data_IF_888685325057
#
_entry.id   IF_888685325057
#
_cell.length_a   1.000
_cell.length_b   1.000
_cell.length_c   1.000
_cell.angle_alpha   90.00
_cell.angle_beta   90.00
_cell.angle_gamma   90.00
#
_symmetry.space_group_name_H-M   'P 1'
#
loop_
_entity.id
_entity.type
_entity.pdbx_description
1 polymer ?
#
# COMPACT_ATOMS: atom_id res chain seq x y z
N UNK A 1 9.05 13.49 14.89
CA UNK A 1 10.10 13.22 13.79
C UNK A 1 9.38 12.09 13.46
N UNK A 2 8.40 11.67 13.63
CA UNK A 2 7.50 10.57 12.46
C UNK A 2 6.48 11.21 11.68
N UNK A 3 5.75 12.71 11.48
CA UNK A 3 5.46 12.96 10.74
C UNK A 3 6.05 12.98 9.59
N UNK A 4 7.11 13.47 9.03
CA UNK A 4 7.83 13.66 8.26
C UNK A 4 7.56 11.95 6.93
N UNK A 5 7.76 10.78 7.68
CA UNK A 5 7.66 9.41 6.94
C UNK A 5 5.96 9.17 7.08
N UNK A 6 5.08 9.52 7.94
CA UNK A 6 3.91 9.20 7.78
C UNK A 6 3.61 10.36 6.58
N UNK A 7 3.60 11.73 6.02
CA UNK A 7 3.29 12.58 5.23
C UNK A 7 3.75 11.55 3.86
N UNK A 8 4.76 11.21 3.95
CA UNK A 8 5.74 10.49 2.40
C UNK A 8 5.27 9.23 2.04
N UNK A 9 4.62 8.18 3.31
CA UNK A 9 3.30 7.17 3.30
C UNK A 9 2.34 7.25 3.23
N UNK A 10 1.82 8.91 3.66
CA UNK A 10 0.27 8.93 2.89
C UNK A 10 0.43 9.22 0.80
N UNK A 11 1.56 10.40 0.77
CA UNK A 11 1.80 10.45 -0.67
C UNK A 11 1.52 9.16 -1.15
N UNK A 12 2.75 7.88 -0.83
CA UNK A 12 2.90 6.76 -1.73
C UNK A 12 1.61 6.04 -1.63
N UNK A 13 0.95 5.61 -0.29
CA UNK A 13 -0.87 5.22 -0.28
C UNK A 13 -1.27 5.63 -1.46
N UNK A 14 -1.65 7.15 -1.50
CA UNK A 14 -2.55 8.18 -2.33
C UNK A 14 -2.01 7.54 -3.79
N UNK A 15 -0.59 7.34 -4.07
CA UNK A 15 -0.22 7.06 -5.45
C UNK A 15 -0.58 5.75 -5.82
N UNK A 16 -0.64 4.71 -4.98
CA UNK A 16 -0.70 3.42 -5.12
C UNK A 16 -2.64 3.19 -4.93
N UNK A 17 -2.76 4.23 -4.70
CA UNK A 17 -4.82 4.10 -4.87
C UNK A 17 -4.93 3.94 -6.03
N UNK A 18 -3.90 5.02 -6.96
CA UNK A 18 -4.23 5.05 -8.41
C UNK A 18 -3.74 4.09 -9.29
N UNK A 19 -2.83 3.67 -8.96
CA UNK A 19 -2.22 2.55 -9.52
C UNK A 19 -2.83 1.01 -9.43
N UNK A 20 -3.36 1.16 -8.07
CA UNK A 20 -4.43 -0.21 -7.57
C UNK A 20 -5.62 -0.35 -8.09
N UNK A 21 -6.00 1.17 -8.84
CA UNK A 21 -7.49 0.70 -9.23
C UNK A 21 -7.55 0.22 -11.11
N UNK A 22 -6.51 1.09 -11.57
CA UNK A 22 -5.67 0.63 -12.77
C UNK A 22 -5.49 -0.89 -12.91
N UNK A 23 -4.67 -1.32 -11.81
CA UNK A 23 -4.19 -3.00 -12.08
C UNK A 23 -5.83 -3.67 -11.46
N UNK A 24 -6.94 -3.16 -10.50
CA UNK A 24 -8.54 -3.65 -10.51
C UNK A 24 -9.09 -3.85 -11.57
N UNK A 25 -9.11 -2.70 -12.75
CA UNK A 25 -9.94 -2.41 -13.88
C UNK A 25 -9.31 -3.90 -14.33
N UNK A 26 -7.71 -4.08 -14.29
CA UNK A 26 -7.47 -5.45 -15.73
C UNK A 26 -7.58 -7.09 -14.71
N UNK A 27 -7.48 -6.69 -13.60
CA UNK A 27 -7.84 -8.03 -13.03
C UNK A 27 -9.05 -8.57 -12.54
N UNK A 28 -9.60 -7.36 -12.35
CA UNK A 28 -11.48 -7.67 -11.86
C UNK A 28 -10.99 -7.95 -10.47
N UNK A 29 -12.16 -8.49 -9.89
CA UNK A 29 -12.35 -8.58 -8.20
C UNK A 29 -10.86 -9.55 -7.53
N UNK A 30 -10.33 -10.25 -8.20
CA UNK A 30 -9.39 -10.87 -7.53
C UNK A 30 -8.58 -9.87 -6.57
N UNK A 31 -8.43 -8.84 -6.85
CA UNK A 31 -7.51 -7.79 -6.25
C UNK A 31 -8.41 -6.94 -5.46
N UNK A 32 -9.93 -7.32 -5.47
CA UNK A 32 -10.62 -6.44 -4.12
C UNK A 32 -9.62 -6.56 -2.40
N UNK A 33 -9.53 -7.89 -2.19
CA UNK A 33 -8.82 -7.75 -0.50
C UNK A 33 -7.56 -6.75 -0.32
N UNK A 34 -6.47 -6.18 -1.79
CA UNK A 34 -5.93 -5.48 -1.52
C UNK A 34 -6.18 -4.52 -1.46
N UNK A 35 -7.38 -3.76 -2.32
CA UNK A 35 -7.67 -2.37 -2.70
C UNK A 35 -8.05 -2.64 -1.51
N UNK A 36 -9.01 -2.90 -0.76
CA UNK A 36 -9.38 -3.04 0.74
C UNK A 36 -8.73 -2.63 1.62
N UNK A 37 -7.63 -3.59 2.07
CA UNK A 37 -6.38 -2.70 2.39
C UNK A 37 -6.16 -1.43 2.21
N UNK A 38 -5.32 -1.23 1.14
CA UNK A 38 -5.31 0.02 0.87
C UNK A 38 -5.74 1.83 1.00
N UNK A 39 -7.42 0.91 0.95
CA UNK A 39 -8.52 2.16 1.96
C UNK A 39 -8.25 2.39 3.31
N UNK A 40 -7.81 1.05 3.93
CA UNK A 40 -8.00 1.24 5.41
C UNK A 40 -6.77 2.03 5.44
N UNK A 41 -5.30 0.93 5.02
CA UNK A 41 -4.09 2.16 5.25
C UNK A 41 -4.17 3.43 5.41
N UNK A 42 -4.64 4.06 4.15
CA UNK A 42 -5.31 5.40 3.83
C UNK A 42 -5.45 6.14 5.15
N UNK A 43 -7.30 5.38 5.67
CA UNK A 43 -7.57 5.93 6.65
C UNK A 43 -6.97 6.50 7.79
N UNK A 44 -6.18 5.30 8.14
CA UNK A 44 -5.59 4.93 9.07
C UNK A 44 -4.17 5.88 9.56
N UNK A 45 -3.50 6.01 8.49
CA UNK A 45 -2.68 6.67 8.09
C UNK A 45 -2.83 8.73 8.34
N UNK A 46 -4.31 8.41 7.75
CA UNK A 46 -4.63 9.90 7.81
C UNK A 46 -4.86 10.00 9.15
N UNK A 47 -5.89 8.95 10.03
CA UNK A 47 -6.31 9.41 11.18
C UNK A 47 -5.35 9.55 12.10
N UNK A 48 -4.49 8.96 12.20
CA UNK A 48 -2.67 9.23 12.65
C UNK A 48 -2.09 10.15 13.01
N UNK A 49 -2.35 11.45 11.98
CA UNK A 49 -1.84 12.60 11.60
C UNK A 49 -2.69 13.40 12.53
N UNK A 50 -3.74 12.92 12.78
CA UNK A 50 -4.68 14.22 13.66
C UNK A 50 -5.08 13.74 15.18
N UNK A 51 -4.65 12.89 15.14
CA UNK A 51 -4.88 11.95 16.81
C UNK A 51 -3.86 11.34 17.06
N UNK A 52 -3.64 12.47 18.37
CA UNK A 52 -2.49 11.83 18.90
C UNK A 52 -2.39 10.58 19.80
N UNK A 53 -2.81 9.46 19.39
CA UNK A 53 -3.40 7.89 19.61
C UNK A 53 -2.23 7.34 19.10
N UNK A 54 -1.22 6.39 20.44
CA UNK A 54 -0.21 5.23 20.38
C UNK A 54 -1.17 3.94 19.19
N UNK A 55 -2.59 3.67 20.00
CA UNK A 55 -3.05 2.50 18.98
C UNK A 55 -3.21 2.82 17.42
N UNK A 56 -4.16 4.14 17.32
CA UNK A 56 -4.15 4.34 15.75
C UNK A 56 -2.73 4.49 15.09
N UNK A 57 -1.10 5.01 15.63
CA UNK A 57 0.01 4.84 14.98
C UNK A 57 0.04 3.26 14.43
N UNK A 58 0.05 2.08 15.62
CA UNK A 58 0.52 1.10 15.35
C UNK A 58 -0.70 0.63 14.17
N UNK A 59 -1.70 0.43 14.44
CA UNK A 59 -2.48 -0.03 13.60
C UNK A 59 -2.44 0.70 12.07
N UNK A 60 -2.13 1.74 12.22
CA UNK A 60 -1.53 2.85 10.52
C UNK A 60 -0.44 1.63 9.77
N UNK A 61 0.36 1.60 10.70
CA UNK A 61 1.44 0.56 10.29
C UNK A 61 1.25 -0.59 10.10
N UNK A 62 0.65 -0.99 10.70
CA UNK A 62 0.14 -2.69 10.43
C UNK A 62 -0.63 -2.75 9.31
N UNK A 63 -1.17 -1.99 8.93
CA UNK A 63 -1.95 -2.53 7.47
C UNK A 63 -0.93 -1.89 6.22
N UNK A 64 -0.44 -0.62 6.74
CA UNK A 64 0.82 -0.61 5.58
C UNK A 64 1.98 -1.81 5.14
N UNK A 65 2.06 -2.46 6.41
CA UNK A 65 2.48 -3.73 6.24
C UNK A 65 1.60 -5.42 5.22
N UNK A 66 0.56 -5.20 6.21
CA UNK A 66 -0.05 -5.80 5.49
C UNK A 66 -0.73 -5.27 3.78
N UNK A 67 -1.02 -4.66 3.43
CA UNK A 67 -1.02 -3.90 1.97
C UNK A 67 -0.27 -4.71 0.73
N UNK A 68 1.26 -4.72 1.08
CA UNK A 68 2.03 -4.91 0.50
C UNK A 68 2.05 -6.66 0.10
N UNK A 69 1.96 -7.22 1.21
CA UNK A 69 1.55 -8.65 1.64
C UNK A 69 0.18 -9.48 0.78
N UNK A 70 -0.53 -8.59 0.72
CA UNK A 70 -2.06 -9.20 0.26
C UNK A 70 -1.78 -9.27 -1.60
N UNK A 71 -0.70 -8.24 -2.28
CA UNK A 71 -1.03 -7.63 -3.63
C UNK A 71 0.20 -9.60 -4.14
N UNK A 72 1.26 -9.67 -3.54
CA UNK A 72 1.71 -10.62 -3.94
C UNK A 72 1.30 -11.88 -4.54
N UNK A 73 0.48 -12.45 -3.70
CA UNK A 73 -0.52 -13.71 -4.37
C UNK A 73 -1.25 -13.74 -5.56
N UNK A 74 -1.22 -12.10 -6.23
CA UNK A 74 -2.44 -11.95 -7.06
C UNK A 74 -1.51 -11.72 -8.52
N UNK A 75 -0.50 -10.65 -8.18
CA UNK A 75 0.07 -10.04 -9.11
C UNK A 75 1.54 -10.56 -9.62
N UNK A 76 1.95 -11.56 -8.76
CA UNK A 76 3.09 -12.26 -8.85
C UNK A 76 2.86 -13.21 -10.40
N UNK A 77 1.75 -13.90 -9.64
CA UNK A 77 1.11 -14.80 -10.96
C UNK A 77 0.72 -14.18 -12.17
N UNK A 78 0.35 -12.85 -12.57
CA UNK A 78 0.13 -12.45 -13.66
C UNK A 78 1.56 -11.94 -14.39
N UNK A 79 2.23 -11.04 -13.68
CA UNK A 79 3.46 -10.88 -14.08
C UNK A 79 4.30 -12.31 -14.81
N UNK A 80 4.35 -13.24 -14.42
CA UNK A 80 4.69 -14.45 -14.99
C UNK A 80 3.81 -14.84 -16.51
N UNK A 81 2.61 -14.71 -16.63
CA UNK A 81 1.64 -15.23 -17.36
C UNK A 81 1.25 -13.68 -18.90
N UNK A 82 1.44 -12.61 -18.28
CA UNK A 82 0.74 -11.73 -18.94
C UNK A 82 2.11 -10.47 -19.46
N UNK A 83 2.90 -10.41 -20.12
CA UNK A 83 4.02 -9.59 -20.32
C UNK A 83 3.87 -8.67 -20.78
N UNK A 84 2.84 -8.62 -21.78
CA UNK A 84 1.90 -7.06 -22.48
C UNK A 84 1.73 -5.88 -21.24
N UNK A 85 1.39 -5.94 -20.25
CA UNK A 85 0.69 -5.93 -19.10
C UNK A 85 1.57 -5.22 -17.68
N UNK A 86 2.91 -6.17 -17.62
CA UNK A 86 3.92 -6.20 -17.10
C UNK A 86 4.24 -4.78 -16.45
N UNK A 87 4.15 -3.78 -17.19
CA UNK A 87 5.14 -2.59 -17.10
C UNK A 87 3.66 -1.76 -15.52
N UNK A 88 2.93 -1.98 -16.05
CA UNK A 88 1.59 -1.55 -14.90
C UNK A 88 1.40 -2.25 -13.87
N UNK A 89 1.73 -3.74 -13.69
CA UNK A 89 2.06 -4.47 -12.79
C UNK A 89 3.13 -3.88 -11.51
N UNK A 90 4.07 -4.20 -12.35
CA UNK A 90 5.60 -4.11 -11.76
C UNK A 90 5.63 -2.26 -11.18
N UNK A 91 4.97 -1.40 -11.76
CA UNK A 91 5.01 -0.16 -10.91
C UNK A 91 3.89 0.28 -10.06
N UNK A 92 3.16 -0.56 -10.13
CA UNK A 92 2.57 -0.94 -8.29
C UNK A 92 2.92 -1.46 -7.70
N UNK A 93 3.65 -2.52 -7.60
CA UNK A 93 4.18 -3.47 -7.16
C UNK A 93 5.87 -2.23 -6.45
N UNK A 94 6.49 -1.70 -7.21
CA UNK A 94 7.52 -1.01 -6.68
C UNK A 94 6.70 0.18 -5.12
N UNK A 95 5.92 0.48 -5.94
CA UNK A 95 4.96 1.16 -4.75
C UNK A 95 4.61 0.64 -3.73
N UNK A 96 4.25 -0.57 -3.48
CA UNK A 96 3.84 -1.20 -2.31
C UNK A 96 5.26 -2.25 -1.77
N UNK A 97 6.44 -1.78 -2.43
CA UNK A 97 7.97 -2.07 -1.97
C UNK A 97 7.94 -0.93 -1.14
N UNK A 98 8.23 0.30 -1.48
CA UNK A 98 8.11 1.83 -0.97
C UNK A 98 7.59 1.74 0.47
N UNK A 99 5.90 1.14 0.05
CA UNK A 99 5.66 0.91 1.24
C UNK A 99 6.00 0.53 2.79
N UNK A 100 6.16 -0.56 2.51
CA UNK A 100 6.95 -1.58 3.04
C UNK A 100 7.88 -0.96 4.13
N UNK A 101 9.23 -0.69 3.02
CA UNK A 101 10.13 0.05 3.79
C UNK A 101 9.69 1.16 4.63
N UNK A 102 8.79 2.14 3.79
CA UNK A 102 8.45 3.17 4.79
C UNK A 102 7.86 2.44 6.52
N UNK A 103 6.97 1.73 6.00
CA UNK A 103 6.07 1.60 7.19
C UNK A 103 7.06 0.87 8.38
N UNK A 104 8.28 0.02 8.16
CA UNK A 104 9.43 -0.76 9.20
C UNK A 104 10.59 0.54 9.45
N UNK A 105 10.42 1.45 8.45
CA UNK A 105 11.23 2.95 9.31
C UNK A 105 10.59 4.00 10.33
N UNK A 106 8.95 3.77 10.12
CA UNK A 106 8.40 4.57 11.51
C UNK A 106 8.09 3.67 12.32
N UNK A 107 9.11 2.30 13.04
CA UNK A 107 8.89 0.99 13.56
C UNK A 107 10.47 1.67 14.26
N UNK A 108 11.36 2.14 13.46
CA UNK A 108 12.70 2.57 14.70
C UNK A 108 12.93 3.99 14.89
N UNK A 109 12.00 4.78 14.52
CA UNK A 109 12.00 6.28 14.47
C UNK A 109 11.29 6.99 15.06
#
# INVERSE_FOLDING_TARGET
MNEVIMLVSLSVIFGSMLSGFATFRMTGMRLMPHFASLMIAFILTLASLFVDNNIVFYSAIAFQIIAPLTICGTICNILKTQFQNTGIYSSHLALMGMLFVLAIGNLFI
#
